data_IF_933173779708
#
_entry.id   IF_933173779708
#
_cell.length_a   1.000
_cell.length_b   1.000
_cell.length_c   1.000
_cell.angle_alpha   90.00
_cell.angle_beta   90.00
_cell.angle_gamma   90.00
#
_symmetry.space_group_name_H-M   'P 1'
#
loop_
_entity.id
_entity.type
_entity.pdbx_description
1 polymer ?
#
# COMPACT_ATOMS: atom_id res chain seq x y z
N UNK A 1 18.74 11.11 16.85
CA UNK A 1 18.05 10.97 15.99
C UNK A 1 18.94 11.37 14.60
N UNK A 2 19.24 9.70 14.08
CA UNK A 2 19.75 10.04 12.35
C UNK A 2 18.91 9.43 11.52
N UNK A 3 18.98 10.40 10.37
CA UNK A 3 17.93 9.85 9.69
C UNK A 3 18.87 9.01 8.62
N UNK A 4 18.44 7.78 8.26
CA UNK A 4 19.48 7.08 7.55
C UNK A 4 18.67 6.75 6.11
N UNK A 5 18.95 6.84 5.04
CA UNK A 5 18.18 6.80 4.00
C UNK A 5 19.33 5.64 2.60
N UNK A 6 19.12 4.48 2.41
CA UNK A 6 19.68 3.84 1.84
C UNK A 6 19.05 3.55 0.60
N UNK A 7 20.15 3.34 -0.80
CA UNK A 7 19.29 3.06 -1.81
C UNK A 7 19.95 2.02 -2.55
N UNK A 8 18.90 0.71 -2.82
CA UNK A 8 19.42 -0.71 -3.23
C UNK A 8 20.59 -0.05 -4.68
N UNK A 9 21.53 -0.77 -4.80
CA UNK A 9 22.52 -1.42 -5.48
C UNK A 9 22.29 -2.88 -6.31
N UNK A 10 21.44 -2.63 -7.51
CA UNK A 10 21.55 -4.26 -8.14
C UNK A 10 22.74 -4.54 -8.92
N UNK A 11 23.29 -3.28 -9.69
CA UNK A 11 24.65 -3.25 -10.57
C UNK A 11 25.10 -2.12 -10.36
N UNK A 12 26.42 -1.55 -11.29
CA UNK A 12 27.01 -0.58 -11.22
C UNK A 12 26.53 1.30 -11.21
N UNK A 13 25.32 0.97 -12.06
CA UNK A 13 24.79 2.03 -12.65
C UNK A 13 23.62 2.28 -11.91
N UNK A 14 23.28 1.36 -11.22
CA UNK A 14 21.83 1.45 -9.85
C UNK A 14 22.75 2.19 -7.97
N UNK A 15 24.22 2.40 -8.50
CA UNK A 15 24.51 3.08 -7.14
C UNK A 15 24.26 4.51 -7.10
N UNK A 16 24.15 4.50 -5.21
CA UNK A 16 23.22 5.80 -5.02
C UNK A 16 24.58 7.14 -5.47
N UNK A 17 24.31 8.10 -6.52
CA UNK A 17 24.88 9.14 -6.84
C UNK A 17 25.51 10.06 -5.72
N UNK A 18 26.32 10.28 -5.48
CA UNK A 18 26.82 11.17 -4.08
C UNK A 18 25.84 12.57 -4.18
N UNK A 19 25.27 13.04 -5.15
CA UNK A 19 24.51 14.53 -5.22
C UNK A 19 23.04 13.89 -4.40
N UNK A 20 22.84 12.59 -4.98
CA UNK A 20 21.14 12.19 -4.25
C UNK A 20 21.18 12.21 -2.93
N UNK A 21 22.37 12.63 -1.66
CA UNK A 21 22.28 12.43 0.09
C UNK A 21 22.08 11.22 0.21
N UNK A 22 21.83 10.22 -0.67
CA UNK A 22 21.78 8.88 0.10
C UNK A 22 22.66 7.89 0.23
N UNK A 23 22.73 7.04 0.96
CA UNK A 23 23.48 5.65 1.25
C UNK A 23 23.55 4.81 0.06
N UNK A 24 24.42 4.07 -0.56
CA UNK A 24 24.21 2.84 -1.31
C UNK A 24 24.55 1.76 -0.21
N UNK A 25 23.37 0.73 -0.62
CA UNK A 25 23.79 -0.43 0.58
C UNK A 25 23.79 -1.36 -1.14
N UNK A 26 24.75 -2.01 -1.07
CA UNK A 26 25.30 -3.33 -1.91
C UNK A 26 24.64 -4.57 -1.87
N UNK A 27 23.89 -4.76 -2.82
CA UNK A 27 23.16 -5.88 -2.53
C UNK A 27 23.79 -7.35 -3.63
N UNK A 28 24.59 -7.32 -4.39
CA UNK A 28 24.63 -7.73 -5.53
C UNK A 28 25.49 -9.43 -5.18
N UNK A 29 26.27 -9.44 -3.90
CA UNK A 29 26.88 -10.37 -3.64
C UNK A 29 26.17 -11.88 -3.28
N UNK A 30 24.78 -11.46 -3.23
CA UNK A 30 24.17 -12.33 -2.56
C UNK A 30 22.01 -11.86 -3.02
N UNK A 31 22.59 -12.65 -4.86
CA UNK A 31 21.34 -12.42 -5.86
C UNK A 31 19.97 -12.73 -5.15
N UNK A 32 18.74 -12.31 -4.75
CA UNK A 32 17.44 -13.60 -4.70
C UNK A 32 16.92 -13.04 -5.63
N UNK A 33 16.57 -13.53 -7.15
CA UNK A 33 16.77 -12.68 -8.16
C UNK A 33 14.38 -12.83 -7.83
N UNK A 34 14.19 -14.19 -7.21
CA UNK A 34 13.00 -14.19 -7.60
C UNK A 34 12.25 -13.96 -6.18
N UNK A 35 12.63 -13.31 -4.71
CA UNK A 35 12.38 -13.04 -3.71
C UNK A 35 12.79 -11.31 -3.98
N UNK A 36 13.58 -10.76 -4.52
CA UNK A 36 13.78 -9.18 -4.85
C UNK A 36 14.35 -8.29 -3.61
N UNK A 37 13.07 -7.63 -4.17
CA UNK A 37 13.77 -6.38 -2.59
C UNK A 37 13.08 -6.64 -0.85
N UNK A 38 12.45 -7.88 -0.87
CA UNK A 38 12.36 -8.74 0.36
C UNK A 38 13.07 -9.38 0.78
N UNK A 39 14.28 -9.72 0.16
CA UNK A 39 15.40 -10.42 0.37
C UNK A 39 16.35 -9.47 1.03
N UNK A 40 16.28 -8.18 0.26
CA UNK A 40 17.52 -7.11 0.79
C UNK A 40 17.27 -6.52 1.82
N UNK A 41 15.76 -6.39 2.04
CA UNK A 41 15.10 -5.91 3.37
C UNK A 41 15.31 -6.59 4.52
N UNK A 42 15.20 -7.82 4.55
CA UNK A 42 15.44 -8.72 5.76
C UNK A 42 17.30 -8.35 5.90
N UNK A 43 18.15 -8.87 4.62
CA UNK A 43 19.71 -8.47 4.99
C UNK A 43 19.62 -7.33 5.76
N UNK A 44 19.32 -6.26 4.85
CA UNK A 44 19.11 -4.61 5.16
C UNK A 44 19.50 -4.34 6.93
N UNK A 45 17.99 -5.02 7.23
CA UNK A 45 18.18 -5.08 8.76
C UNK A 45 18.83 -5.70 9.29
N UNK A 46 19.30 -6.78 9.41
CA UNK A 46 20.50 -7.37 9.61
C UNK A 46 22.03 -7.03 9.64
N UNK A 47 22.18 -6.52 8.46
CA UNK A 47 23.84 -5.99 8.41
C UNK A 47 23.72 -4.15 9.23
N UNK A 48 22.55 -3.57 8.98
CA UNK A 48 22.57 -2.02 9.30
C UNK A 48 21.80 -1.62 10.37
N UNK A 49 20.56 -2.34 10.77
CA UNK A 49 19.47 -1.70 11.09
C UNK A 49 19.50 -2.42 12.75
N UNK A 50 19.79 -3.80 13.05
CA UNK A 50 19.58 -4.44 14.31
C UNK A 50 20.24 -4.28 15.16
N UNK A 51 22.07 -3.53 15.25
CA UNK A 51 22.67 -2.95 16.34
C UNK A 51 22.29 -0.93 16.04
N UNK A 52 21.26 -0.39 15.14
CA UNK A 52 21.18 0.88 15.57
C UNK A 52 20.44 1.21 16.64
N UNK A 53 20.87 2.67 17.01
CA UNK A 53 19.99 3.08 17.96
C UNK A 53 18.36 3.13 17.73
N UNK A 54 17.77 2.53 18.94
CA UNK A 54 16.01 2.49 18.73
C UNK A 54 15.55 3.69 18.24
N UNK A 55 15.91 4.84 18.13
CA UNK A 55 15.32 5.87 17.40
C UNK A 55 15.92 6.59 16.17
N UNK A 56 16.71 5.80 15.73
CA UNK A 56 17.76 6.14 14.56
C UNK A 56 16.16 5.32 13.72
N UNK A 57 15.94 6.42 12.55
CA UNK A 57 15.24 6.37 10.90
C UNK A 57 16.04 5.53 9.65
N UNK A 58 15.86 4.66 9.52
CA UNK A 58 16.02 3.97 8.48
C UNK A 58 15.02 3.91 7.09
N UNK A 59 16.00 3.80 5.97
CA UNK A 59 14.74 3.60 4.50
C UNK A 59 15.85 2.81 3.44
N UNK A 60 15.29 1.84 2.97
CA UNK A 60 15.93 1.14 2.03
C UNK A 60 15.13 1.28 0.34
N UNK A 61 15.34 2.29 -0.03
CA UNK A 61 14.99 2.80 -1.29
C UNK A 61 15.07 2.36 -2.79
N UNK A 62 14.59 2.00 -3.37
CA UNK A 62 14.74 1.66 -5.02
C UNK A 62 15.17 2.86 -5.61
N UNK A 63 16.36 2.33 -6.21
CA UNK A 63 17.05 3.61 -7.62
C UNK A 63 15.73 4.36 -8.04
N UNK A 64 14.34 3.92 -8.05
CA UNK A 64 13.79 4.83 -8.88
C UNK A 64 12.59 5.71 -8.26
N UNK A 65 13.32 5.67 -6.66
CA UNK A 65 12.77 6.75 -5.73
C UNK A 65 12.11 7.99 -6.25
N UNK A 66 12.89 8.75 -6.12
CA UNK A 66 13.20 10.30 -7.07
C UNK A 66 12.42 10.23 -8.35
N UNK A 67 12.96 9.21 -9.09
CA UNK A 67 12.05 8.69 -10.21
C UNK A 67 10.67 9.11 -10.17
N UNK A 68 9.88 8.13 -9.17
CA UNK A 68 8.54 7.81 -9.11
C UNK A 68 7.88 9.16 -7.89
N UNK A 69 8.97 9.18 -7.12
CA UNK A 69 8.15 9.86 -6.53
C UNK A 69 8.77 11.99 -5.97
N UNK A 70 9.47 11.81 -6.98
CA UNK A 70 9.72 13.21 -7.67
C UNK A 70 10.85 14.19 -5.94
N UNK A 71 11.14 13.02 -5.08
CA UNK A 71 11.29 13.44 -3.77
C UNK A 71 12.93 13.60 -3.98
N UNK A 72 13.83 14.11 -3.11
CA UNK A 72 15.13 14.28 -2.79
C UNK A 72 15.35 13.38 -1.61
N UNK A 73 16.53 13.28 -0.95
CA UNK A 73 17.11 12.68 0.42
C UNK A 73 16.63 13.74 1.65
N UNK A 74 16.92 15.49 0.43
CA UNK A 74 16.87 16.13 1.58
C UNK A 74 15.29 16.51 1.74
N UNK A 75 14.55 16.77 0.91
CA UNK A 75 13.16 16.65 0.88
C UNK A 75 12.60 15.83 2.00
N UNK A 76 12.92 14.88 1.60
CA UNK A 76 12.24 13.23 3.16
C UNK A 76 12.68 13.71 4.02
N UNK A 77 14.32 14.07 4.27
CA UNK A 77 14.53 14.46 5.91
C UNK A 77 14.21 15.58 6.24
N UNK A 78 14.23 16.90 5.48
CA UNK A 78 13.01 18.03 6.09
C UNK A 78 11.65 17.63 6.79
N UNK A 79 10.66 16.57 5.71
CA UNK A 79 9.54 16.30 5.60
C UNK A 79 9.63 15.70 7.77
N UNK A 80 10.59 14.76 7.54
CA UNK A 80 10.76 14.12 9.11
C UNK A 80 10.71 15.12 10.18
N UNK A 81 11.67 15.82 10.13
CA UNK A 81 12.09 16.72 11.15
C UNK A 81 11.30 17.54 11.39
N UNK A 82 10.41 18.28 10.00
CA UNK A 82 9.14 18.78 10.36
C UNK A 82 7.87 18.07 10.95
N UNK A 83 7.95 16.56 11.11
CA UNK A 83 6.88 16.00 11.74
C UNK A 83 7.33 14.94 12.54
N UNK A 84 8.76 15.49 13.71
CA UNK A 84 9.42 14.23 14.32
C UNK A 84 8.39 13.56 15.21
N UNK A 85 8.97 12.39 15.28
CA UNK A 85 8.03 11.63 16.32
C UNK A 85 7.52 10.19 15.99
N UNK A 86 7.33 10.07 14.95
CA UNK A 86 6.52 9.38 14.23
C UNK A 86 7.11 7.85 14.14
N UNK A 87 6.56 7.09 14.36
CA UNK A 87 6.92 5.36 14.13
C UNK A 87 7.41 5.33 12.29
N UNK A 88 6.32 5.83 11.48
CA UNK A 88 6.87 5.38 9.94
C UNK A 88 6.31 6.60 9.56
N UNK A 89 6.89 7.21 8.18
CA UNK A 89 6.90 8.12 7.18
C UNK A 89 6.17 7.40 5.98
N UNK A 90 5.84 7.16 5.23
CA UNK A 90 4.50 6.64 3.98
C UNK A 90 4.91 7.85 2.50
N UNK A 91 5.92 7.60 1.97
CA UNK A 91 6.06 8.04 1.15
C UNK A 91 4.97 7.22 -0.83
N UNK A 92 3.94 7.41 -0.80
CA UNK A 92 3.42 6.29 -1.40
C UNK A 92 3.60 7.20 -2.95
N UNK A 93 3.58 7.00 -3.79
CA UNK A 93 4.29 7.15 -5.60
C UNK A 93 2.71 7.28 -6.25
N UNK A 94 1.49 6.41 -6.00
CA UNK A 94 0.58 6.38 -6.39
C UNK A 94 -0.94 6.81 -5.72
N UNK A 95 -0.62 8.09 -5.02
CA UNK A 95 -1.39 8.56 -4.56
C UNK A 95 -2.72 8.60 -4.68
N UNK A 96 -3.43 8.37 -5.79
CA UNK A 96 -4.59 8.38 -5.98
C UNK A 96 -5.22 7.36 -5.66
N UNK A 97 -4.65 6.00 -5.49
CA UNK A 97 -5.25 4.41 -5.62
C UNK A 97 -6.05 4.39 -4.18
N UNK A 98 -5.66 4.51 -3.16
CA UNK A 98 -6.12 4.78 -1.94
C UNK A 98 -8.28 5.34 -2.08
N UNK A 99 -7.99 6.20 -2.96
CA UNK A 99 -9.50 6.57 -3.37
C UNK A 99 -10.05 5.53 -4.30
N UNK A 100 -9.05 5.10 -5.13
CA UNK A 100 -10.18 4.46 -6.46
C UNK A 100 -10.41 2.70 -5.41
N UNK A 101 -9.80 2.31 -4.95
CA UNK A 101 -9.75 0.95 -4.16
C UNK A 101 -10.40 0.99 -2.75
N UNK A 102 -11.34 0.09 -2.29
CA UNK A 102 -11.38 0.16 -1.10
C UNK A 102 -10.26 -0.45 -0.31
N UNK A 103 -9.10 -0.83 -0.79
CA UNK A 103 -7.68 -1.68 -0.10
C UNK A 103 -7.01 -2.13 -1.53
N UNK A 104 -5.85 -1.89 -0.82
CA UNK A 104 -4.84 -2.15 -1.90
C UNK A 104 -4.68 -3.57 -2.34
N UNK A 105 -5.65 -4.47 -1.72
CA UNK A 105 -5.58 -6.18 -1.95
C UNK A 105 -6.96 -5.94 -2.71
N UNK A 106 -7.80 -4.81 -3.60
CA UNK A 106 -8.73 -5.31 -4.52
C UNK A 106 -7.75 -4.77 -5.54
N UNK A 107 -6.96 -4.04 -5.31
CA UNK A 107 -6.20 -3.53 -6.70
C UNK A 107 -5.35 -4.22 -6.98
N UNK A 108 -4.40 -5.16 -5.93
CA UNK A 108 -3.98 -6.16 -6.36
C UNK A 108 -4.72 -7.31 -7.32
N UNK A 109 -6.05 -7.29 -6.59
CA UNK A 109 -6.40 -8.81 -7.58
C UNK A 109 -6.75 -7.87 -8.81
N UNK A 110 -7.13 -7.11 -9.27
CA UNK A 110 -7.39 -6.88 -10.30
C UNK A 110 -6.25 -6.47 -11.32
N UNK A 111 -5.16 -6.51 -10.76
CA UNK A 111 -4.11 -6.55 -11.52
C UNK A 111 -3.28 -7.95 -11.65
N UNK A 112 -3.20 -8.62 -10.91
CA UNK A 112 -2.71 -9.95 -10.74
C UNK A 112 -3.61 -10.67 -10.05
N UNK A 113 -4.60 -11.83 -11.18
CA UNK A 113 -5.86 -12.39 -10.19
C UNK A 113 -5.66 -13.34 -9.51
N UNK A 114 -6.62 -13.71 -8.49
CA UNK A 114 -6.48 -14.71 -7.68
C UNK A 114 -4.67 -14.74 -6.43
N UNK A 115 -4.42 -13.27 -6.37
CA UNK A 115 -3.76 -12.98 -5.26
C UNK A 115 -4.13 -12.79 -3.64
N UNK A 116 -5.44 -12.59 -3.80
CA UNK A 116 -6.31 -12.32 -3.03
C UNK A 116 -6.41 -13.76 -1.94
N UNK A 117 -6.88 -14.93 -3.12
CA UNK A 117 -6.81 -16.37 -2.32
C UNK A 117 -5.20 -16.79 -1.81
N UNK A 118 -4.48 -16.81 -2.55
CA UNK A 118 -2.83 -16.90 -2.70
C UNK A 118 -2.74 -16.44 -0.68
N UNK A 119 -2.83 -15.14 -0.95
CA UNK A 119 -2.57 -13.96 0.13
C UNK A 119 -3.13 -14.62 1.98
N UNK A 120 -4.26 -14.94 1.70
CA UNK A 120 -5.38 -15.79 2.75
C UNK A 120 -4.99 -17.34 2.55
N UNK A 121 -4.35 -17.60 2.04
CA UNK A 121 -3.66 -19.53 2.33
C UNK A 121 -2.29 -18.89 2.77
N UNK A 122 -1.95 -18.46 2.48
CA UNK A 122 -0.64 -17.70 3.26
C UNK A 122 -0.38 -17.32 4.73
N UNK A 123 -1.47 -16.33 5.10
CA UNK A 123 -2.08 -16.40 6.19
C UNK A 123 -2.18 -17.26 7.25
N UNK A 124 -3.07 -18.06 6.38
CA UNK A 124 -3.64 -19.46 6.86
C UNK A 124 -2.28 -20.58 7.20
N UNK A 125 -1.79 -20.66 6.69
CA UNK A 125 -0.40 -21.14 6.67
C UNK A 125 0.11 -20.75 8.05
N UNK A 126 0.51 -19.49 7.84
CA UNK A 126 1.32 -19.04 9.01
C UNK A 126 0.62 -19.09 10.42
N UNK A 127 -0.56 -19.16 10.55
CA UNK A 127 -0.95 -19.17 12.01
C UNK A 127 -1.27 -17.61 12.52
N UNK A 128 -1.54 -16.55 11.13
CA UNK A 128 -1.55 -15.24 11.59
C UNK A 128 -3.45 -14.97 10.91
N UNK A 129 -4.32 -15.62 11.37
CA UNK A 129 -5.69 -15.53 10.71
C UNK A 129 -5.96 -14.27 10.96
N UNK A 130 -5.79 -13.68 9.01
CA UNK A 130 -6.44 -12.51 8.58
C UNK A 130 -6.98 -12.95 6.87
N UNK A 131 -7.86 -11.82 7.20
CA UNK A 131 -8.87 -12.03 5.82
C UNK A 131 -8.49 -10.42 5.10
N UNK A 132 -7.35 -10.58 4.02
CA UNK A 132 -6.82 -9.29 3.48
C UNK A 132 -7.94 -8.54 3.11
N UNK A 133 -9.12 -8.79 2.26
CA UNK A 133 -9.97 -8.26 1.59
C UNK A 133 -10.59 -7.47 2.21
N UNK A 134 -11.03 -7.38 3.72
CA UNK A 134 -11.95 -7.24 4.50
C UNK A 134 -11.96 -5.95 4.72
N UNK A 135 -10.72 -4.86 4.89
CA UNK A 135 -10.50 -4.11 5.66
C UNK A 135 -10.40 -2.86 4.37
N UNK A 136 -10.81 -1.65 4.79
CA UNK A 136 -11.04 -0.19 4.03
C UNK A 136 -9.39 0.34 4.36
N UNK A 137 -8.72 0.67 3.62
CA UNK A 137 -7.53 1.05 3.66
C UNK A 137 -7.55 2.56 3.60
N UNK A 138 -7.17 3.47 4.28
CA UNK A 138 -6.46 4.86 4.21
C UNK A 138 -5.16 5.09 3.80
N UNK A 139 -5.15 7.11 3.39
CA UNK A 139 -3.76 7.27 3.21
C UNK A 139 -2.87 7.22 4.55
N UNK A 140 -3.24 7.18 5.68
CA UNK A 140 -2.33 6.62 7.01
C UNK A 140 -1.75 5.30 7.15
N UNK A 141 -2.16 4.60 6.51
CA UNK A 141 -1.11 2.98 6.16
C UNK A 141 -0.89 2.42 4.29
N UNK A 142 -1.69 3.35 3.82
CA UNK A 142 -1.07 2.95 2.75
C UNK A 142 0.38 3.54 1.71
N UNK A 143 1.15 2.25 1.44
CA UNK A 143 1.95 2.60 0.68
C UNK A 143 1.87 1.02 -0.39
N UNK A 144 2.27 1.72 -1.51
CA UNK A 144 2.36 0.47 -2.76
C UNK A 144 4.07 -0.39 -3.02
N UNK A 145 4.80 0.28 -2.54
CA UNK A 145 6.16 -0.26 -2.69
C UNK A 145 7.18 0.27 -1.40
N UNK A 146 8.21 0.15 -1.63
CA UNK A 146 9.21 -0.09 -0.51
C UNK A 146 9.86 1.58 -0.42
N UNK A 147 8.79 2.44 -0.18
CA UNK A 147 8.82 4.05 0.02
C UNK A 147 8.22 4.31 1.09
N UNK A 148 9.37 4.34 2.44
CA UNK A 148 8.63 4.45 3.56
C UNK A 148 9.94 4.02 4.30
N UNK A 149 10.08 5.41 5.33
CA UNK A 149 10.88 5.74 6.69
C UNK A 149 10.41 5.49 7.65
N UNK A 150 11.11 4.55 8.40
CA UNK A 150 10.76 4.22 10.09
C UNK A 150 12.01 3.62 11.18
N UNK A 151 11.92 4.26 12.29
CA UNK A 151 12.30 3.69 13.61
C UNK A 151 12.99 2.34 13.85
N UNK A 152 13.72 2.22 13.52
CA UNK A 152 14.49 1.02 14.26
C UNK A 152 13.37 -0.06 14.99
N UNK A 153 12.43 0.50 16.40
CA UNK A 153 11.91 0.18 16.82
C UNK A 153 10.52 -0.19 16.06
N UNK A 154 10.17 0.29 15.06
CA UNK A 154 9.28 -0.30 13.88
C UNK A 154 9.96 -1.53 13.09
N UNK A 155 10.94 -1.40 12.74
CA UNK A 155 11.87 -2.86 12.07
C UNK A 155 11.79 -3.81 12.96
N UNK A 156 11.74 -3.56 14.22
CA UNK A 156 12.15 -4.76 15.17
C UNK A 156 10.53 -5.51 15.14
N UNK A 157 9.50 -4.76 15.01
CA UNK A 157 8.71 -5.42 14.96
C UNK A 157 7.91 -5.86 13.41
N UNK A 158 8.42 -5.12 12.42
CA UNK A 158 8.31 -5.42 11.34
C UNK A 158 8.34 -6.70 10.14
N UNK A 159 10.17 -6.65 10.40
CA UNK A 159 10.73 -8.15 10.26
C UNK A 159 10.33 -9.27 10.47
N UNK A 160 10.65 -9.04 11.97
CA UNK A 160 10.00 -10.56 12.25
C UNK A 160 8.66 -11.35 11.85
N UNK A 161 7.55 -10.20 11.54
CA UNK A 161 6.30 -10.67 10.70
C UNK A 161 6.90 -11.17 9.39
N UNK A 162 7.66 -10.41 8.86
CA UNK A 162 8.11 -10.67 7.37
C UNK A 162 8.39 -11.99 7.30
N UNK A 163 9.52 -12.40 8.16
CA UNK A 163 10.22 -13.52 8.40
C UNK A 163 9.43 -14.38 8.53
N UNK A 164 8.77 -14.77 9.01
CA UNK A 164 7.28 -15.67 9.61
C UNK A 164 6.60 -15.91 8.11
N UNK A 165 6.27 -15.06 7.41
CA UNK A 165 5.37 -15.19 6.24
C UNK A 165 6.60 -16.05 5.25
N UNK A 166 7.86 -15.50 4.69
CA UNK A 166 8.91 -15.91 3.99
C UNK A 166 9.06 -17.09 4.32
N UNK A 167 9.35 -17.71 5.70
CA UNK A 167 9.29 -18.93 5.98
C UNK A 167 8.40 -19.94 5.92
N UNK A 168 7.10 -19.02 5.83
CA UNK A 168 6.03 -20.22 5.97
C UNK A 168 6.01 -20.99 4.55
N UNK A 169 6.45 -20.15 3.61
CA UNK A 169 6.36 -20.19 2.23
C UNK A 169 7.59 -21.56 1.79
N UNK A 170 8.80 -20.81 2.26
CA UNK A 170 9.95 -21.84 2.55
C UNK A 170 9.63 -23.00 3.10
N UNK A 171 9.25 -23.18 3.75
CA UNK A 171 8.89 -24.87 4.77
C UNK A 171 7.55 -25.12 4.11
N UNK A 172 6.99 -24.51 3.06
CA UNK A 172 5.35 -25.32 2.42
C UNK A 172 6.06 -26.86 1.86
N UNK A 173 4.70 -27.29 1.09
CA UNK A 173 5.08 -28.30 0.24
C UNK A 173 5.36 -27.80 -1.35
N UNK A 174 6.21 -28.34 -1.83
CA UNK A 174 6.17 -27.92 -3.04
C UNK A 174 5.50 -27.24 -4.01
N UNK A 175 4.49 -27.75 -3.99
CA UNK A 175 3.22 -27.61 -5.13
C UNK A 175 2.56 -26.34 -4.57
N UNK A 176 2.73 -26.05 -3.17
CA UNK A 176 2.16 -24.66 -2.25
C UNK A 176 3.26 -23.99 -2.89
N UNK A 177 4.41 -23.90 -2.96
CA UNK A 177 6.23 -22.96 -2.86
C UNK A 177 5.79 -22.78 -4.18
N UNK A 178 5.42 -23.36 -5.39
CA UNK A 178 5.50 -23.21 -6.53
C UNK A 178 4.48 -22.00 -7.16
N UNK A 179 2.81 -22.30 -6.24
CA UNK A 179 2.46 -20.98 -6.27
C UNK A 179 2.72 -19.46 -6.03
N UNK A 180 3.74 -19.35 -5.44
CA UNK A 180 3.70 -18.15 -4.87
C UNK A 180 5.18 -17.88 -5.86
N UNK A 181 5.96 -18.83 -6.43
CA UNK A 181 6.38 -18.08 -7.70
C UNK A 181 6.66 -18.39 -8.86
N UNK A 182 5.11 -18.25 -9.18
CA UNK A 182 4.59 -18.50 -10.20
C UNK A 182 4.43 -16.99 -11.23
N UNK A 183 4.31 -17.38 -12.01
CA UNK A 183 4.40 -15.51 -12.66
C UNK A 183 3.14 -15.35 -12.60
N UNK A 184 3.24 -13.75 -12.51
CA UNK A 184 1.91 -12.98 -11.98
C UNK A 184 2.02 -12.06 -13.23
N UNK A 185 0.74 -11.53 -13.36
CA UNK A 185 0.01 -10.88 -15.34
C UNK A 185 0.90 -9.35 -14.64
N UNK A 186 2.39 -9.17 -15.57
CA UNK A 186 2.83 -7.81 -14.85
C UNK A 186 3.40 -8.09 -16.86
N UNK A 187 4.20 -6.74 -16.77
CA UNK A 187 5.04 -6.06 -18.39
C UNK A 187 6.14 -6.97 -17.92
N UNK A 188 6.68 -7.00 -17.12
CA UNK A 188 7.73 -7.86 -16.66
C UNK A 188 7.76 -8.81 -15.81
N UNK A 189 9.03 -10.16 -16.08
CA UNK A 189 9.14 -11.30 -15.46
C UNK A 189 8.85 -11.12 -13.86
N UNK A 190 7.78 -11.38 -13.27
CA UNK A 190 7.46 -11.28 -11.66
C UNK A 190 6.51 -12.27 -11.00
N UNK A 191 6.96 -13.00 -9.85
CA UNK A 191 6.35 -13.90 -9.49
C UNK A 191 4.91 -13.40 -8.01
N UNK A 192 4.18 -13.93 -7.80
CA UNK A 192 3.07 -13.67 -6.86
C UNK A 192 3.80 -13.20 -5.54
N UNK A 193 4.90 -13.70 -5.30
CA UNK A 193 5.80 -13.59 -3.80
C UNK A 193 6.04 -11.90 -3.90
N UNK A 194 6.45 -11.51 -5.11
CA UNK A 194 6.90 -10.36 -5.36
C UNK A 194 5.62 -9.14 -4.96
N UNK A 195 4.33 -9.45 -5.06
CA UNK A 195 3.35 -8.45 -5.29
C UNK A 195 2.26 -8.86 -3.93
N UNK A 196 2.74 -9.86 -3.40
CA UNK A 196 1.79 -10.27 -1.95
C UNK A 196 3.42 -9.02 -0.86
N UNK A 197 4.06 -9.11 -1.22
CA UNK A 197 5.28 -8.98 -0.04
C UNK A 197 5.67 -7.26 0.23
N UNK A 198 5.39 -6.92 -1.27
CA UNK A 198 5.29 -5.22 -1.19
C UNK A 198 3.73 -4.68 -0.20
N UNK A 199 3.18 -5.45 -0.34
CA UNK A 199 1.73 -4.96 0.74
C UNK A 199 1.86 -5.32 1.85
N UNK A 200 2.64 -6.12 2.28
CA UNK A 200 2.68 -6.56 3.76
C UNK A 200 2.71 -5.71 4.82
N UNK A 201 3.38 -4.16 4.57
CA UNK A 201 3.26 -2.93 5.09
C UNK A 201 2.11 -2.45 5.29
N UNK A 202 1.28 -2.39 4.50
CA UNK A 202 0.33 -2.09 4.59
C UNK A 202 -0.53 -2.97 5.27
N UNK A 203 -0.35 -4.33 4.95
CA UNK A 203 -1.37 -5.20 6.07
C UNK A 203 -0.96 -5.21 7.62
N UNK A 204 0.54 -4.60 7.88
CA UNK A 204 1.21 -5.09 8.99
C UNK A 204 0.71 -4.06 9.95
N UNK A 205 0.61 -2.23 9.18
CA UNK A 205 -0.15 -1.44 9.35
C UNK A 205 -1.52 -1.30 10.26
N UNK A 206 -2.46 -1.84 9.76
CA UNK A 206 -3.90 -2.16 9.13
C UNK A 206 -4.00 -3.09 10.95
N UNK A 207 -3.21 -4.09 11.06
CA UNK A 207 -3.37 -5.40 12.06
C UNK A 207 -2.66 -4.57 13.38
N UNK A 208 -1.99 -3.61 13.51
CA UNK A 208 -1.11 -3.06 14.36
C UNK A 208 -1.12 -1.26 14.26
N UNK A 209 -2.64 -1.27 14.79
CA UNK A 209 -3.00 0.46 14.67
C UNK A 209 -2.59 1.33 15.75
N UNK A 210 -1.59 0.44 16.93
CA UNK A 210 -1.05 1.67 17.37
C UNK A 210 0.28 2.39 17.21
N UNK A 211 0.51 1.81 16.07
CA UNK A 211 2.10 2.11 15.48
C UNK A 211 1.54 3.38 14.68
N UNK A 212 2.38 4.81 15.33
CA UNK A 212 2.10 6.49 14.58
C UNK A 212 2.62 6.38 13.36
N UNK A 213 1.71 6.79 12.75
CA UNK A 213 2.25 6.88 10.74
C UNK A 213 2.13 8.23 10.39
N UNK A 214 2.99 8.52 9.49
CA UNK A 214 2.94 10.05 8.99
C UNK A 214 2.69 10.10 7.37
N UNK A 215 1.68 10.28 6.64
CA UNK A 215 1.93 10.22 5.29
C UNK A 215 2.11 11.35 4.77
N UNK A 216 3.25 11.16 3.78
CA UNK A 216 3.45 12.25 2.90
C UNK A 216 1.91 13.14 1.97
N UNK A 217 1.73 13.92 1.82
CA UNK A 217 0.99 14.51 1.14
C UNK A 217 1.38 15.57 -0.43
N UNK A 218 1.42 14.94 -1.42
CA UNK A 218 1.99 15.73 -2.46
C UNK A 218 1.84 17.06 -2.58
N UNK A 219 2.23 17.99 -3.38
CA UNK A 219 1.83 19.21 -3.62
C UNK A 219 1.83 18.95 -4.98
N UNK A 220 1.16 19.92 -5.89
CA UNK A 220 1.00 19.77 -7.47
C UNK A 220 1.91 19.86 -8.29
N UNK A 221 3.15 20.85 -7.81
CA UNK A 221 4.71 20.62 -8.43
C UNK A 221 5.21 19.83 -8.10
N UNK A 222 5.05 18.75 -7.08
CA UNK A 222 6.16 17.70 -6.46
C UNK A 222 5.02 16.37 -6.96
N UNK A 223 5.72 15.29 -7.55
CA UNK A 223 5.16 14.26 -8.05
C UNK A 223 5.54 13.93 -9.40
N UNK A 224 5.78 12.55 -9.67
CA UNK A 224 5.76 12.86 -11.12
C UNK A 224 4.78 11.49 -11.66
N UNK A 225 3.95 11.17 -10.70
CA UNK A 225 2.56 10.21 -11.24
C UNK A 225 1.60 11.06 -11.32
N UNK A 226 1.25 10.62 -12.90
CA UNK A 226 0.24 11.38 -13.90
C UNK A 226 -1.31 11.44 -13.65
N UNK A 227 -1.55 12.40 -12.77
CA UNK A 227 -2.91 12.29 -12.69
C UNK A 227 -3.38 13.07 -14.10
N UNK A 228 -4.57 13.12 -14.03
CA UNK A 228 -5.75 13.30 -14.68
C UNK A 228 -6.31 14.95 -14.42
N UNK A 229 -6.88 15.74 -15.36
CA UNK A 229 -7.70 16.90 -14.91
C UNK A 229 -8.43 17.03 -13.41
N UNK A 230 -9.29 15.47 -14.08
CA UNK A 230 -10.59 15.29 -12.71
C UNK A 230 -9.40 15.04 -11.15
N UNK A 231 -8.39 13.87 -11.19
CA UNK A 231 -7.49 13.62 -10.27
C UNK A 231 -6.90 14.70 -9.59
N UNK A 232 -6.57 14.99 -10.35
CA UNK A 232 -5.61 16.61 -9.76
C UNK A 232 -6.52 17.89 -8.85
N UNK A 233 -7.94 17.83 -9.39
CA UNK A 233 -9.28 18.80 -9.39
C UNK A 233 -9.43 17.87 -7.36
N UNK A 234 -9.74 17.00 -7.74
CA UNK A 234 -9.33 16.28 -6.12
C UNK A 234 -8.60 15.88 -5.32
N UNK A 235 -7.46 15.42 -5.12
CA UNK A 235 -6.42 15.22 -4.80
C UNK A 235 -5.71 16.92 -4.40
N UNK A 236 -5.94 17.69 -4.95
CA UNK A 236 -4.88 19.02 -4.51
C UNK A 236 -6.20 20.26 -3.79
N UNK A 237 -7.10 19.76 -3.65
CA UNK A 237 -8.19 20.50 -3.44
C UNK A 237 -8.96 19.93 -2.39
N UNK A 238 -9.95 20.97 -1.81
CA UNK A 238 -10.27 20.59 -0.20
C UNK A 238 -11.73 19.10 -0.40
N UNK A 239 -11.80 18.85 -1.88
CA UNK A 239 -12.35 17.72 -1.81
C UNK A 239 -12.04 16.48 -1.47
N UNK A 240 -10.24 16.23 -1.09
CA UNK A 240 -9.33 15.47 -0.76
C UNK A 240 -9.51 15.15 0.78
N UNK A 241 -9.53 16.42 1.29
CA UNK A 241 -9.86 16.63 2.73
C UNK A 241 -11.21 16.38 3.88
N UNK A 242 -11.89 16.32 2.85
CA UNK A 242 -13.30 16.12 3.06
C UNK A 242 -13.29 14.58 2.66
N UNK A 243 -13.07 14.14 1.95
CA UNK A 243 -13.01 12.67 1.83
C UNK A 243 -12.28 11.97 3.09
N UNK A 244 -11.17 12.63 3.44
CA UNK A 244 -10.39 11.80 3.87
C UNK A 244 -10.96 11.67 5.72
N UNK A 245 -11.52 13.28 6.02
CA UNK A 245 -12.26 13.59 7.03
C UNK A 245 -13.91 12.42 7.47
N UNK A 246 -14.36 12.33 5.97
CA UNK A 246 -15.06 10.83 6.03
C UNK A 246 -14.91 9.67 6.03
N UNK A 247 -13.99 9.19 5.21
CA UNK A 247 -13.07 7.83 5.53
C UNK A 247 -12.38 8.01 7.58
N UNK A 248 -12.45 9.05 7.77
CA UNK A 248 -11.52 8.62 9.46
C UNK A 248 -12.16 8.53 10.11
N UNK A 249 -13.93 9.24 10.13
CA UNK A 249 -14.93 9.34 10.82
C UNK A 249 -15.53 7.97 11.02
N UNK A 250 -14.71 6.29 10.68
CA UNK A 250 -15.01 4.95 10.67
C UNK A 250 -16.33 4.95 10.82
N UNK A 251 -17.17 5.30 9.31
CA UNK A 251 -18.53 5.01 9.15
C UNK A 251 -19.74 5.10 10.08
N UNK A 252 -19.46 6.48 10.57
CA UNK A 252 -21.09 6.48 11.28
C UNK A 252 -21.82 7.66 10.71
N UNK A 253 -21.85 7.59 9.68
CA UNK A 253 -22.68 8.46 8.61
C UNK A 253 -22.23 8.62 6.93
N UNK A 254 -22.77 8.30 6.60
CA UNK A 254 -22.31 8.59 4.81
C UNK A 254 -23.58 9.60 4.40
N UNK A 255 -22.51 10.58 4.33
CA UNK A 255 -23.01 12.10 3.55
C UNK A 255 -23.02 11.96 1.95
N UNK A 256 -24.59 11.92 2.00
CA UNK A 256 -25.10 11.87 1.08
C UNK A 256 -24.47 12.33 -0.35
N UNK A 257 -24.26 14.02 -0.29
CA UNK A 257 -23.99 14.62 -0.31
C UNK A 257 -22.01 14.52 -0.80
N UNK A 258 -20.98 14.11 -0.26
CA UNK A 258 -20.17 13.66 -0.29
C UNK A 258 -19.40 12.64 -1.50
N UNK A 259 -20.52 11.25 -1.53
CA UNK A 259 -21.24 10.40 -2.33
C UNK A 259 -21.14 11.04 -3.62
N UNK A 260 -21.85 12.08 -3.94
CA UNK A 260 -22.36 11.79 -5.13
C UNK A 260 -21.12 13.08 -5.52
N UNK A 261 -20.09 13.77 -4.79
CA UNK A 261 -19.28 14.47 -5.33
C UNK A 261 -18.01 13.55 -5.83
N UNK A 262 -17.83 12.30 -5.17
CA UNK A 262 -16.93 10.96 -5.40
C UNK A 262 -17.77 10.04 -6.66
N UNK A 263 -19.07 9.97 -6.95
CA UNK A 263 -19.34 9.76 -8.19
C UNK A 263 -19.04 10.39 -9.44
N UNK A 264 -19.33 11.95 -9.27
CA UNK A 264 -19.10 12.74 -9.94
C UNK A 264 -17.08 12.38 -10.56
N UNK A 265 -16.36 12.25 -9.22
CA UNK A 265 -15.33 11.89 -9.98
C UNK A 265 -15.08 11.02 -10.69
N UNK A 266 -15.60 9.87 -10.26
CA UNK A 266 -15.62 8.59 -11.24
C UNK A 266 -15.78 8.27 -12.41
N UNK A 267 -16.77 9.80 -12.27
CA UNK A 267 -17.58 9.20 -14.12
C UNK A 267 -17.91 10.46 -15.03
N UNK A 268 -16.78 11.05 -15.24
CA UNK A 268 -17.14 12.84 -15.69
C UNK A 268 -18.24 12.83 -17.20
N UNK A 269 -18.04 11.26 -18.11
CA UNK A 269 -18.42 11.46 -19.64
C UNK A 269 -20.59 11.21 -19.29
N UNK A 270 -20.97 11.56 -18.40
CA UNK A 270 -22.28 11.84 -17.82
C UNK A 270 -23.47 12.77 -18.05
N UNK A 271 -22.52 14.42 -18.68
CA UNK A 271 -22.92 15.36 -19.13
C UNK A 271 -24.25 15.15 -20.50
N UNK A 272 -24.09 14.06 -21.26
CA UNK A 272 -24.84 14.34 -22.47
C UNK A 272 -26.20 13.73 -22.49
N UNK A 273 -26.61 12.59 -21.56
CA UNK A 273 -28.30 12.01 -21.49
C UNK A 273 -28.77 13.11 -21.07
N UNK A 274 -29.18 13.66 -21.83
CA UNK A 274 -30.76 13.87 -21.94
C UNK A 274 -31.66 12.97 -21.04
N UNK A 275 -32.10 12.82 -19.61
CA UNK A 275 -32.99 12.77 -19.40
C UNK A 275 -32.67 12.98 -17.52
N UNK A 276 -32.93 14.08 -16.99
CA UNK A 276 -32.95 14.20 -15.64
C UNK A 276 -33.59 13.03 -14.74
N UNK A 277 -34.63 12.61 -14.88
CA UNK A 277 -35.39 12.17 -14.46
C UNK A 277 -34.66 10.08 -14.45
N UNK A 278 -34.50 9.84 -15.44
CA UNK A 278 -33.93 8.66 -16.01
C UNK A 278 -32.52 8.65 -14.63
N UNK A 279 -32.01 9.55 -15.08
CA UNK A 279 -30.75 10.02 -14.47
C UNK A 279 -30.68 10.01 -12.41
N UNK A 280 -31.79 10.92 -12.11
CA UNK A 280 -31.87 10.11 -11.00
C UNK A 280 -32.69 9.30 -10.29
N UNK A 281 -33.36 8.40 -11.61
CA UNK A 281 -33.62 7.12 -11.37
C UNK A 281 -32.66 6.13 -11.11
N UNK A 282 -31.68 6.19 -12.24
CA UNK A 282 -30.71 5.21 -12.70
C UNK A 282 -29.73 5.17 -11.20
N UNK A 283 -29.53 6.45 -11.30
CA UNK A 283 -28.43 7.12 -9.76
C UNK A 283 -29.31 6.07 -8.74
N UNK A 284 -30.30 6.35 -8.38
CA UNK A 284 -31.00 5.99 -7.19
C UNK A 284 -31.28 4.37 -7.00
N UNK A 285 -31.33 3.63 -8.43
CA UNK A 285 -31.58 2.16 -8.61
C UNK A 285 -29.69 1.97 -8.62
N UNK A 286 -28.65 2.40 -9.33
CA UNK A 286 -27.30 1.97 -8.91
C UNK A 286 -26.78 2.20 -7.08
N UNK A 287 -27.26 3.43 -6.84
CA UNK A 287 -27.12 3.77 -5.54
C UNK A 287 -27.85 2.37 -4.38
N UNK A 288 -29.14 1.91 -4.60
CA UNK A 288 -29.60 1.17 -4.09
C UNK A 288 -29.09 -0.57 -4.52
N UNK A 289 -28.56 -0.65 -5.94
CA UNK A 289 -27.72 -2.02 -6.13
C UNK A 289 -26.34 -1.67 -5.44
N UNK A 290 -25.82 -1.09 -5.35
CA UNK A 290 -24.77 -0.81 -4.58
C UNK A 290 -24.75 -0.89 -3.15
N UNK A 291 -25.54 -0.14 -2.57
CA UNK A 291 -26.09 -0.58 -1.10
C UNK A 291 -26.35 -2.02 -1.15
N UNK A 292 -27.38 -2.36 -1.64
CA UNK A 292 -27.60 -3.81 -1.77
C UNK A 292 -26.45 -4.94 -2.12
N UNK A 293 -25.77 -4.16 -3.11
CA UNK A 293 -24.36 -5.10 -3.00
C UNK A 293 -23.66 -5.11 -2.30
N UNK A 294 -23.50 -4.24 -1.39
CA UNK A 294 -22.71 -4.16 -0.48
C UNK A 294 -23.28 -4.88 0.97
N UNK A 295 -25.05 -4.51 0.96
CA UNK A 295 -25.50 -4.86 2.54
C UNK A 295 -25.93 -6.94 1.48
N UNK A 296 -25.70 -6.89 0.55
CA UNK A 296 -26.27 -8.72 0.29
C UNK A 296 -25.16 -9.20 0.18
N UNK A 297 -23.78 -8.36 0.00
CA UNK A 297 -22.49 -9.20 -0.05
C UNK A 297 -21.77 -9.67 1.69
N UNK A 298 -22.36 -8.72 2.00
CA UNK A 298 -22.13 -8.33 4.22
C UNK A 298 -22.97 -9.54 4.66
N UNK A 299 -24.80 -9.40 3.55
CA UNK A 299 -25.28 -10.44 4.31
C UNK A 299 -25.43 -11.68 4.02
N UNK A 300 -25.21 -11.86 2.63
CA UNK A 300 -24.62 -13.28 2.34
C UNK A 300 -23.61 -13.69 2.99
N UNK A 301 -22.85 -13.26 3.16
CA UNK A 301 -21.12 -13.51 4.06
C UNK A 301 -21.94 -13.66 5.36
N UNK A 302 -22.86 -12.83 6.14
CA UNK A 302 -23.34 -13.08 7.35
C UNK A 302 -24.06 -14.47 7.39
N UNK A 303 -25.03 -14.65 6.87
CA UNK A 303 -25.88 -15.95 6.46
C UNK A 303 -24.68 -17.42 6.17
N UNK A 304 -24.03 -16.69 5.76
CA UNK A 304 -22.82 -17.86 5.15
C UNK A 304 -21.96 -18.24 6.91
N UNK A 305 -21.61 -17.60 7.37
CA UNK A 305 -21.05 -17.34 8.64
C UNK A 305 -21.73 -18.06 9.39
N UNK A 306 -23.19 -17.85 9.55
CA UNK A 306 -24.13 -18.54 10.59
C UNK A 306 -24.78 -19.97 10.21
N UNK A 307 -24.12 -20.47 9.07
CA UNK A 307 -24.52 -21.92 8.44
C UNK A 307 -23.50 -23.04 8.68
N UNK A 308 -22.55 -22.26 9.44
CA UNK A 308 -21.33 -23.10 9.37
C UNK A 308 -20.60 -23.50 10.91
N UNK A 309 -21.81 -22.77 11.53
CA UNK A 309 -21.60 -23.02 13.15
C UNK A 309 -22.67 -23.98 13.54
N UNK A 310 -23.26 -24.87 13.01
CA UNK A 310 -24.57 -25.98 13.47
C UNK A 310 -23.33 -27.19 12.72
#
# INVERSE_FOLDING_TARGET
MAINLYQLQYDDETSASPESGLLTYDCRANPEFLKREVAHLIRFYDDIVADADTNDYFALLSPKFNYKTGLTAEDVKEFINNNCGKDIYLFNPYPMHVYQYINMWEQAEKCHPDIIALTNLLFQMSGLPTDVSLHRHTVEETVYCNYWVAKKSFFDQFIPFVRKLDFTIDTSDSQIKQKFFSDANYQTPACYYCFIFERLLTTFLVLNNNIETFPYIYQENIGKYKMNKIQKKFYFTKNRIDFDRWDSDKYKEINTTLLKDFFYFLNPGFENVRIKLLRRLLISIQKKINIIRMDSYIMKKIVSYSRNEI
#
